data_IF_429803854530
#
_entry.id   IF_429803854530
#
_cell.length_a   1.000
_cell.length_b   1.000
_cell.length_c   1.000
_cell.angle_alpha   90.00
_cell.angle_beta   90.00
_cell.angle_gamma   90.00
#
_symmetry.space_group_name_H-M   'P 1'
#
loop_
_entity.id
_entity.type
_entity.pdbx_description
1 polymer ?
#
# COMPACT_ATOMS: atom_id res chain seq x y z
N UNK A 1 7.13 38.94 -8.21
CA UNK A 1 7.04 37.82 -8.32
C UNK A 1 7.85 37.32 -7.82
N UNK A 2 8.15 36.52 -6.75
CA UNK A 2 9.13 36.10 -5.91
C UNK A 2 8.89 34.45 -6.05
N UNK A 3 8.64 33.53 -6.93
CA UNK A 3 8.92 32.21 -6.95
C UNK A 3 10.02 31.79 -7.48
N UNK A 4 11.31 31.67 -6.78
CA UNK A 4 12.33 30.95 -7.87
C UNK A 4 11.48 29.84 -8.91
N UNK A 5 11.42 29.78 -9.96
CA UNK A 5 10.87 28.86 -11.03
C UNK A 5 11.42 27.64 -10.65
N UNK A 6 13.08 27.84 -10.08
CA UNK A 6 13.72 26.47 -10.43
C UNK A 6 12.96 25.70 -8.77
N UNK A 7 12.84 26.63 -7.78
CA UNK A 7 12.38 26.14 -6.18
C UNK A 7 11.23 25.28 -6.25
N UNK A 8 10.06 25.60 -6.93
CA UNK A 8 8.67 25.33 -7.68
C UNK A 8 8.81 23.93 -8.59
N UNK A 9 9.54 23.63 -9.18
CA UNK A 9 9.92 22.80 -10.00
C UNK A 9 10.44 21.95 -9.11
N UNK A 10 11.14 21.76 -8.36
CA UNK A 10 12.05 20.43 -7.26
C UNK A 10 10.98 20.14 -6.24
N UNK A 11 9.43 20.97 -6.09
CA UNK A 11 8.40 20.81 -4.76
C UNK A 11 7.54 20.45 -5.76
N UNK A 12 7.56 19.54 -6.98
CA UNK A 12 6.23 19.83 -7.64
C UNK A 12 6.09 18.15 -8.36
N UNK A 13 6.48 17.22 -7.37
CA UNK A 13 5.16 16.01 -8.13
C UNK A 13 4.04 16.32 -8.10
N UNK A 14 3.70 16.18 -9.58
CA UNK A 14 2.25 16.59 -10.34
C UNK A 14 1.08 16.10 -9.63
N UNK A 15 1.57 14.80 -8.64
CA UNK A 15 0.21 14.20 -8.21
C UNK A 15 -0.37 14.31 -6.34
N UNK A 16 1.00 15.50 -6.19
CA UNK A 16 0.97 15.94 -4.76
C UNK A 16 1.30 17.36 -4.43
N UNK A 17 1.36 17.76 -5.53
CA UNK A 17 1.42 19.30 -5.75
C UNK A 17 0.26 20.40 -4.97
N UNK A 18 0.87 20.56 -3.62
CA UNK A 18 0.26 22.39 -3.07
C UNK A 18 0.01 23.47 -3.76
N UNK A 19 -0.41 23.76 -4.75
CA UNK A 19 -0.36 25.26 -5.10
C UNK A 19 -0.07 26.19 -4.24
N UNK A 20 0.41 26.66 -3.62
CA UNK A 20 0.39 28.24 -2.89
C UNK A 20 -0.22 28.98 -3.61
N UNK A 21 -1.01 30.04 -3.11
CA UNK A 21 -1.24 31.31 -3.53
C UNK A 21 0.06 32.20 -3.84
N UNK A 22 0.10 32.71 -5.13
CA UNK A 22 1.41 33.64 -5.24
C UNK A 22 1.33 34.88 -4.72
N UNK A 23 2.15 35.51 -4.04
CA UNK A 23 2.44 36.63 -2.84
C UNK A 23 2.06 37.64 -4.24
N UNK A 24 1.07 38.41 -3.98
CA UNK A 24 0.53 39.44 -4.96
C UNK A 24 1.27 40.88 -4.71
N UNK A 25 2.19 41.02 -3.76
CA UNK A 25 3.19 42.44 -3.08
C UNK A 25 4.72 41.59 -3.31
N UNK A 26 5.61 42.73 -3.79
CA UNK A 26 6.74 42.49 -3.72
C UNK A 26 7.53 41.99 -2.51
N UNK A 27 7.83 40.87 -1.86
CA UNK A 27 8.39 41.14 -0.66
C UNK A 27 10.27 41.33 -0.96
N UNK A 28 10.24 42.70 -0.44
CA UNK A 28 11.20 42.91 -0.37
C UNK A 28 12.38 42.94 1.04
N UNK A 29 13.21 41.39 0.59
CA UNK A 29 14.42 41.08 1.36
C UNK A 29 15.31 42.28 1.88
N UNK A 30 15.15 42.46 3.31
CA UNK A 30 16.03 43.51 3.67
C UNK A 30 17.31 42.74 4.35
N UNK A 31 18.26 43.09 3.75
CA UNK A 31 19.48 42.34 3.99
C UNK A 31 19.77 42.54 5.53
N UNK A 32 19.45 43.39 6.12
CA UNK A 32 19.76 43.96 7.71
C UNK A 32 18.96 43.21 8.43
N UNK A 33 17.53 42.23 8.17
CA UNK A 33 16.65 41.70 8.86
C UNK A 33 16.54 40.67 8.45
N UNK A 34 17.28 39.85 9.08
CA UNK A 34 17.27 38.25 8.83
C UNK A 34 15.98 37.24 8.66
N UNK A 35 14.73 38.19 9.11
CA UNK A 35 13.92 37.17 9.69
C UNK A 35 12.31 37.91 9.18
N UNK A 36 11.40 36.88 8.30
CA UNK A 36 10.36 37.54 7.66
C UNK A 36 9.43 37.21 8.69
N UNK A 37 8.91 38.00 9.53
CA UNK A 37 8.16 37.82 10.80
C UNK A 37 6.99 37.41 10.22
N UNK A 38 5.86 36.17 10.44
CA UNK A 38 4.92 35.77 9.90
C UNK A 38 4.74 35.64 8.15
N UNK A 39 5.40 34.82 7.65
CA UNK A 39 4.39 34.39 6.74
C UNK A 39 3.49 33.67 6.71
N UNK A 40 2.07 33.55 6.61
CA UNK A 40 1.18 33.43 6.41
C UNK A 40 0.80 32.16 4.83
N UNK A 41 1.47 31.05 4.52
CA UNK A 41 1.24 30.24 3.67
C UNK A 41 -0.50 29.64 3.56
N UNK A 42 -1.40 29.77 3.32
CA UNK A 42 -2.50 29.68 3.26
C UNK A 42 -2.68 28.34 2.09
N UNK A 43 -2.10 27.18 2.67
CA UNK A 43 -3.05 26.16 1.98
C UNK A 43 -4.22 25.96 1.31
N UNK A 44 -4.96 26.46 0.36
CA UNK A 44 -6.15 26.28 0.09
C UNK A 44 -6.52 24.19 0.05
N UNK A 45 -7.16 24.38 0.72
CA UNK A 45 -7.65 22.81 1.08
C UNK A 45 -8.75 22.30 0.18
N UNK A 46 -7.89 22.52 -0.74
CA UNK A 46 -9.05 21.65 -2.12
C UNK A 46 -8.89 20.55 -2.36
N UNK A 47 -9.68 19.60 -1.95
CA UNK A 47 -9.18 18.44 -1.70
C UNK A 47 -9.83 17.79 -3.47
N UNK A 48 -8.39 17.10 -4.18
CA UNK A 48 -8.64 17.10 -5.20
C UNK A 48 -9.95 15.49 -5.66
N UNK A 49 -10.69 16.08 -6.29
CA UNK A 49 -11.69 14.70 -6.53
C UNK A 49 -10.94 13.55 -7.09
N UNK A 50 -11.32 12.50 -5.98
CA UNK A 50 -10.75 11.10 -6.71
C UNK A 50 -11.81 10.87 -8.15
N UNK A 51 -11.11 11.17 -9.23
CA UNK A 51 -11.87 10.27 -10.46
C UNK A 51 -11.43 9.06 -10.96
N UNK A 52 -12.56 8.87 -11.80
CA UNK A 52 -11.93 7.18 -12.91
C UNK A 52 -11.57 7.74 -13.80
N UNK A 53 -10.22 6.91 -14.18
CA UNK A 53 -9.73 7.09 -15.49
C UNK A 53 -9.89 6.02 -16.00
N UNK A 54 -9.57 4.91 -15.66
CA UNK A 54 -9.96 3.96 -16.53
C UNK A 54 -10.65 2.73 -16.04
N UNK A 55 -11.19 1.96 -16.73
CA UNK A 55 -12.22 0.37 -16.73
C UNK A 55 -11.95 -0.27 -17.69
N UNK A 56 -11.67 -1.21 -16.91
CA UNK A 56 -10.95 -2.61 -17.77
C UNK A 56 -11.43 -4.11 -17.02
N UNK A 57 -11.91 -4.84 -18.09
CA UNK A 57 -12.05 -6.46 -17.88
C UNK A 57 -10.96 -7.26 -17.76
N UNK A 58 -10.20 -7.66 -16.50
CA UNK A 58 -9.04 -9.06 -16.98
C UNK A 58 -10.02 -10.83 -17.39
N UNK A 59 -10.94 -10.46 -16.88
CA UNK A 59 -11.94 -12.19 -17.45
C UNK A 59 -13.11 -11.93 -17.58
N UNK A 60 -14.24 -12.36 -17.58
CA UNK A 60 -15.84 -12.53 -17.68
C UNK A 60 -16.49 -12.48 -16.70
N UNK A 61 -15.67 -12.25 -15.29
CA UNK A 61 -16.48 -12.42 -14.35
C UNK A 61 -15.81 -11.09 -13.36
N UNK A 62 -14.52 -10.94 -14.09
CA UNK A 62 -13.23 -9.87 -12.82
C UNK A 62 -12.96 -8.63 -13.96
N UNK A 63 -12.53 -7.68 -13.52
CA UNK A 63 -12.21 -6.33 -13.22
C UNK A 63 -11.35 -5.44 -13.14
N UNK A 64 -11.41 -4.43 -13.40
CA UNK A 64 -9.73 -3.34 -12.43
C UNK A 64 -10.82 -2.01 -12.91
N UNK A 65 -10.92 -0.70 -12.00
CA UNK A 65 -11.32 0.58 -12.14
C UNK A 65 -9.89 1.25 -11.45
N UNK A 66 -9.52 2.18 -12.33
CA UNK A 66 -8.26 2.71 -11.55
C UNK A 66 -8.47 4.37 -11.54
N UNK A 67 -8.27 4.55 -10.89
CA UNK A 67 -8.56 6.35 -10.17
C UNK A 67 -7.01 6.91 -10.23
N UNK A 68 -7.16 8.17 -10.33
CA UNK A 68 -6.29 9.71 -9.88
C UNK A 68 -5.70 9.48 -8.88
N UNK A 69 -6.06 8.95 -7.54
CA UNK A 69 -5.65 9.19 -6.49
C UNK A 69 -5.92 7.84 -5.58
N UNK A 70 -5.27 7.21 -4.43
CA UNK A 70 -5.87 6.72 -3.65
C UNK A 70 -7.15 6.42 -3.23
N UNK A 71 -7.95 5.43 -3.14
CA UNK A 71 -9.40 5.57 -2.67
C UNK A 71 -9.32 4.73 -1.40
N UNK A 72 -8.02 4.06 -0.25
CA UNK A 72 -8.36 3.35 0.57
C UNK A 72 -9.57 3.75 1.86
N UNK A 73 -9.77 5.05 1.98
CA UNK A 73 -10.49 5.65 2.62
C UNK A 73 -12.42 4.99 2.54
N UNK A 74 -12.40 4.77 1.48
CA UNK A 74 -13.91 4.34 0.79
C UNK A 74 -14.42 3.20 0.61
N UNK A 75 -13.96 2.48 0.76
CA UNK A 75 -13.83 0.90 0.15
C UNK A 75 -15.55 0.64 0.81
N UNK A 76 -15.79 0.44 1.83
CA UNK A 76 -16.87 0.11 2.66
C UNK A 76 -18.65 0.85 2.16
N UNK A 77 -18.08 1.85 1.77
CA UNK A 77 -18.87 3.22 0.89
C UNK A 77 -19.12 2.77 -0.39
N UNK A 78 -18.50 2.25 -1.67
CA UNK A 78 -18.35 2.01 -3.14
C UNK A 78 -18.74 0.95 -3.59
N UNK A 79 -19.94 1.04 -3.99
CA UNK A 79 -20.76 -0.25 -5.08
C UNK A 79 -20.64 0.27 -6.49
N UNK A 80 -20.06 -0.97 -6.84
CA UNK A 80 -19.93 -0.97 -8.51
C UNK A 80 -21.32 -1.79 -8.90
N UNK A 81 -22.10 -1.23 -9.86
CA UNK A 81 -22.90 -1.87 -10.80
C UNK A 81 -22.87 -2.04 -12.26
N UNK A 82 -22.58 -2.83 -12.92
CA UNK A 82 -22.16 -3.30 -14.53
C UNK A 82 -23.85 -3.53 -14.98
N UNK A 83 -24.33 -2.77 -15.95
CA UNK A 83 -25.13 -3.00 -17.07
C UNK A 83 -24.37 -3.66 -18.31
N UNK A 84 -25.21 -4.54 -18.72
CA UNK A 84 -25.13 -5.24 -20.10
C UNK A 84 -26.78 -5.10 -20.50
N UNK A 85 -26.77 -4.22 -21.95
CA UNK A 85 -28.22 -3.96 -22.33
C UNK A 85 -29.01 -3.25 -21.49
N UNK A 86 -30.00 -4.41 -20.90
CA UNK A 86 -30.92 -3.82 -19.92
C UNK A 86 -30.78 -4.54 -18.67
N UNK A 87 -29.82 -5.80 -18.26
CA UNK A 87 -29.05 -6.49 -17.36
C UNK A 87 -28.48 -5.65 -16.57
N UNK A 88 -29.03 -5.32 -15.30
CA UNK A 88 -27.88 -4.90 -14.06
C UNK A 88 -27.30 -6.06 -13.13
N UNK A 89 -26.28 -5.96 -13.05
CA UNK A 89 -25.31 -6.92 -12.14
C UNK A 89 -24.62 -6.19 -10.92
N UNK A 90 -24.88 -6.53 -9.83
CA UNK A 90 -24.27 -6.12 -8.60
C UNK A 90 -22.74 -6.63 -8.50
N UNK A 91 -21.27 -5.67 -9.11
CA UNK A 91 -20.29 -6.18 -8.21
C UNK A 91 -19.78 -6.18 -6.71
N UNK A 92 -19.41 -7.74 -6.35
CA UNK A 92 -18.54 -7.37 -4.75
C UNK A 92 -16.96 -6.28 -5.50
N UNK A 93 -16.58 -5.98 -4.57
CA UNK A 93 -15.66 -5.30 -4.64
C UNK A 93 -14.51 -5.03 -3.62
N UNK A 94 -13.06 -4.89 -3.69
CA UNK A 94 -11.65 -4.59 -2.99
C UNK A 94 -10.40 -3.67 -3.52
N UNK A 95 -9.73 -2.94 -2.69
CA UNK A 95 -8.73 -2.34 -3.24
C UNK A 95 -7.83 -3.33 -3.13
N UNK A 96 -6.86 -2.73 -4.43
CA UNK A 96 -6.06 -3.79 -4.53
C UNK A 96 -4.82 -3.10 -3.32
N UNK A 97 -3.90 -4.57 -2.71
CA UNK A 97 -3.19 -4.13 -2.13
C UNK A 97 -2.13 -3.22 -2.13
N UNK A 98 -1.26 -3.45 -3.66
CA UNK A 98 -0.70 -2.41 -3.73
C UNK A 98 -0.75 -1.10 -4.16
N UNK A 99 -1.02 -1.25 -5.06
CA UNK A 99 -1.51 0.17 -5.87
C UNK A 99 -3.10 0.48 -5.49
N UNK A 100 -2.92 1.60 -4.08
CA UNK A 100 -4.21 1.60 -3.64
C UNK A 100 -5.35 2.71 -4.37
N UNK A 101 -4.96 3.22 -5.45
CA UNK A 101 -5.59 3.87 -6.58
C UNK A 101 -6.54 2.57 -7.38
N UNK A 102 -6.40 1.16 -7.71
CA UNK A 102 -7.07 0.28 -7.73
C UNK A 102 -8.22 -0.27 -7.06
N UNK A 103 -9.30 -0.13 -8.05
CA UNK A 103 -10.52 -1.03 -7.44
C UNK A 103 -10.62 -2.13 -7.84
N UNK A 104 -10.20 -3.12 -7.73
CA UNK A 104 -11.18 -4.52 -8.00
C UNK A 104 -12.72 -4.96 -8.16
N UNK A 105 -13.24 -5.25 -9.23
CA UNK A 105 -14.63 -5.80 -9.26
C UNK A 105 -15.11 -7.25 -9.52
N UNK A 106 -15.88 -7.87 -8.81
CA UNK A 106 -15.91 -9.55 -9.31
C UNK A 106 -17.72 -9.58 -9.59
N UNK A 107 -18.25 -10.18 -9.97
CA UNK A 107 -19.88 -10.72 -10.37
C UNK A 107 -19.42 -12.34 -10.16
N UNK A 108 -20.45 -12.88 -9.62
CA UNK A 108 -21.00 -14.30 -9.57
C UNK A 108 -21.10 -14.94 -11.10
N UNK A 109 -21.95 -14.16 -11.51
CA UNK A 109 -22.46 -14.37 -12.81
C UNK A 109 -21.09 -14.27 -14.06
N UNK A 110 -21.49 -14.39 -15.22
CA UNK A 110 -21.00 -14.76 -16.21
C UNK A 110 -21.32 -14.00 -17.41
N UNK A 111 -20.46 -12.16 -18.02
CA UNK A 111 -20.41 -11.81 -18.94
C UNK A 111 -20.25 -12.53 -20.59
N UNK A 112 -20.95 -12.73 -21.60
CA UNK A 112 -20.74 -12.95 -22.87
C UNK A 112 -19.38 -12.30 -23.23
N UNK A 113 -18.22 -12.91 -23.74
CA UNK A 113 -16.95 -12.31 -24.08
C UNK A 113 -17.42 -11.69 -24.95
N UNK A 114 -16.68 -10.27 -25.59
CA UNK A 114 -16.70 -9.40 -26.48
C UNK A 114 -17.98 -8.57 -26.00
N UNK A 115 -18.63 -8.45 -25.09
CA UNK A 115 -19.20 -7.65 -24.37
C UNK A 115 -19.35 -6.55 -23.95
N UNK A 116 -20.04 -5.42 -24.67
CA UNK A 116 -19.82 -4.55 -24.39
C UNK A 116 -20.77 -3.52 -23.17
N UNK A 117 -20.01 -3.42 -21.57
CA UNK A 117 -20.66 -3.19 -20.34
C UNK A 117 -20.47 -2.12 -20.12
N UNK A 118 -21.57 -0.71 -19.65
CA UNK A 118 -21.32 0.06 -18.63
C UNK A 118 -20.95 -0.09 -16.87
N UNK A 119 -19.97 0.13 -16.56
CA UNK A 119 -19.81 0.00 -15.64
C UNK A 119 -19.70 1.51 -14.58
N UNK A 120 -21.04 1.44 -13.49
CA UNK A 120 -21.37 2.49 -12.82
C UNK A 120 -21.04 2.42 -11.55
N UNK A 121 -20.09 3.67 -10.90
CA UNK A 121 -19.48 3.37 -9.49
C UNK A 121 -20.95 3.90 -9.09
N UNK A 122 -21.77 4.34 -7.94
CA UNK A 122 -22.20 4.98 -7.19
C UNK A 122 -21.26 6.14 -5.85
N UNK A 123 -21.74 7.23 -5.56
CA UNK A 123 -21.00 7.97 -5.27
C UNK A 123 -20.95 7.51 -3.64
N UNK A 124 -19.76 7.74 -3.04
CA UNK A 124 -19.47 7.79 -1.61
C UNK A 124 -19.46 9.04 -1.51
N UNK A 125 -20.93 9.42 -0.37
CA UNK A 125 -21.37 10.36 0.15
C UNK A 125 -20.21 10.11 1.47
N UNK A 126 -19.44 10.70 1.98
CA UNK A 126 -18.70 11.09 3.44
C UNK A 126 -19.50 12.25 4.18
N UNK A 127 -20.10 12.61 5.24
CA UNK A 127 -20.60 13.84 5.48
C UNK A 127 -19.55 14.93 5.45
N UNK A 128 -18.41 14.99 5.20
CA UNK A 128 -17.86 16.26 4.58
C UNK A 128 -17.40 16.70 3.46
N UNK A 129 -17.04 15.80 2.39
CA UNK A 129 -16.49 15.79 1.19
C UNK A 129 -16.95 14.88 0.12
N UNK A 130 -17.77 15.01 -1.00
CA UNK A 130 -17.73 14.34 -2.14
C UNK A 130 -16.57 14.02 -2.98
N UNK A 131 -16.21 12.69 -2.25
CA UNK A 131 -14.56 12.25 -3.11
C UNK A 131 -14.35 11.72 -4.34
N UNK A 132 -15.67 11.07 -4.68
CA UNK A 132 -15.90 10.29 -5.36
C UNK A 132 -17.16 10.82 -6.15
N UNK A 133 -16.75 11.67 -7.30
CA UNK A 133 -17.88 11.92 -8.20
C UNK A 133 -18.28 10.76 -9.14
N UNK A 134 -19.69 10.54 -8.96
CA UNK A 134 -20.55 9.40 -9.69
C UNK A 134 -20.37 8.94 -11.06
N UNK A 135 -19.18 7.83 -11.26
CA UNK A 135 -18.43 7.68 -12.66
C UNK A 135 -19.40 6.55 -12.93
N UNK A 136 -19.22 6.63 -14.49
CA UNK A 136 -19.16 5.99 -15.62
C UNK A 136 -18.34 5.29 -16.27
N UNK A 137 -18.01 4.11 -16.87
CA UNK A 137 -16.81 3.79 -17.95
C UNK A 137 -17.57 2.50 -18.42
N UNK A 138 -17.02 2.91 -20.08
CA UNK A 138 -17.34 1.56 -20.60
C UNK A 138 -16.42 1.11 -20.97
N UNK A 139 -16.20 -0.44 -21.02
CA UNK A 139 -15.23 -1.60 -21.34
C UNK A 139 -15.86 -2.22 -21.96
N UNK A 140 -14.85 -3.52 -22.49
CA UNK A 140 -15.79 -4.56 -23.26
C UNK A 140 -14.92 -5.97 -22.90
N UNK A 141 -15.71 -7.27 -22.34
CA UNK A 141 -14.70 -7.89 -21.96
C UNK A 141 -13.76 -8.62 -22.73
N UNK A 142 -13.00 -9.12 -22.88
CA UNK A 142 -12.15 -9.51 -23.29
C UNK A 142 -12.87 -11.05 -24.30
N UNK A 143 -12.45 -10.72 -25.67
CA UNK A 143 -12.75 -11.88 -26.65
C UNK A 143 -11.76 -13.54 -26.45
N UNK A 144 -10.85 -13.33 -25.97
CA UNK A 144 -9.63 -13.88 -25.40
C UNK A 144 -10.05 -14.54 -24.10
N UNK A 145 -9.90 -15.29 -23.49
CA UNK A 145 -9.63 -16.01 -22.33
C UNK A 145 -8.12 -16.10 -22.09
N UNK A 146 -7.83 -15.72 -20.97
CA UNK A 146 -6.17 -15.83 -20.89
C UNK A 146 -5.78 -17.06 -20.34
N UNK A 147 -4.95 -17.40 -20.65
CA UNK A 147 -4.39 -18.82 -20.63
C UNK A 147 -3.13 -19.32 -20.24
N UNK A 148 -2.93 -17.92 -19.30
CA UNK A 148 -1.88 -18.18 -18.35
C UNK A 148 -2.16 -19.14 -17.07
N UNK A 149 -1.01 -19.91 -16.65
CA UNK A 149 -1.29 -20.47 -15.45
C UNK A 149 -1.56 -19.35 -13.75
N UNK A 150 -2.00 -20.19 -13.21
CA UNK A 150 -2.18 -19.29 -11.34
C UNK A 150 -0.71 -18.96 -11.35
N UNK A 151 0.04 -18.12 -10.85
CA UNK A 151 0.87 -17.68 -10.41
C UNK A 151 0.63 -17.65 -9.10
N UNK A 152 1.34 -17.89 -7.79
CA UNK A 152 1.29 -17.44 -6.31
C UNK A 152 2.78 -17.01 -6.00
N UNK A 153 2.69 -15.46 -5.19
CA UNK A 153 4.06 -14.51 -5.42
C UNK A 153 4.21 -13.91 -3.99
N UNK A 154 5.08 -14.32 -3.38
CA UNK A 154 5.33 -13.83 -1.79
C UNK A 154 6.30 -12.08 -2.01
N UNK A 155 5.62 -11.77 -1.37
CA UNK A 155 6.05 -10.00 -0.90
C UNK A 155 7.19 -10.15 -0.61
N UNK A 156 8.26 -11.06 -0.43
CA UNK A 156 9.59 -10.86 0.00
C UNK A 156 10.65 -10.37 -0.89
N UNK A 157 11.46 -9.49 -0.10
CA UNK A 157 12.60 -9.24 -1.15
C UNK A 157 13.69 -10.35 -0.68
N UNK A 158 13.94 -10.77 -1.91
CA UNK A 158 14.94 -11.89 -1.89
C UNK A 158 14.80 -13.22 -1.28
N UNK A 159 13.66 -13.68 -1.04
CA UNK A 159 12.92 -14.55 -0.27
C UNK A 159 13.16 -14.40 0.92
N UNK A 160 13.30 -13.44 1.41
CA UNK A 160 13.49 -13.33 3.15
C UNK A 160 12.39 -12.90 3.51
N UNK A 161 11.93 -13.13 4.78
CA UNK A 161 10.79 -12.63 5.75
C UNK A 161 11.67 -12.13 7.00
N UNK A 162 11.33 -10.89 7.05
CA UNK A 162 12.15 -10.12 8.10
C UNK A 162 10.96 -9.99 9.25
N UNK A 163 11.86 -10.91 10.36
CA UNK A 163 11.12 -11.15 11.73
C UNK A 163 11.31 -10.36 12.93
N UNK A 164 10.69 -10.33 13.90
CA UNK A 164 10.84 -9.73 15.12
C UNK A 164 10.40 -10.41 16.56
N UNK A 165 11.49 -10.05 17.31
CA UNK A 165 11.22 -11.01 18.72
C UNK A 165 10.00 -10.93 19.04
N UNK A 166 9.03 -10.17 19.40
CA UNK A 166 8.27 -9.87 20.04
C UNK A 166 6.60 -9.84 19.37
N UNK A 167 6.98 -10.41 18.24
CA UNK A 167 5.89 -9.78 16.95
C UNK A 167 5.87 -11.04 16.08
N UNK A 168 4.83 -11.76 15.84
CA UNK A 168 4.38 -12.47 14.59
C UNK A 168 4.13 -11.69 13.14
N UNK A 169 5.25 -11.47 12.25
CA UNK A 169 4.84 -10.71 11.05
C UNK A 169 4.17 -11.89 10.26
N UNK A 170 3.23 -11.11 9.65
CA UNK A 170 2.31 -11.94 8.52
C UNK A 170 3.10 -12.21 7.29
N UNK A 171 3.10 -12.83 6.42
CA UNK A 171 3.71 -13.83 5.67
C UNK A 171 2.69 -13.39 4.52
N UNK A 172 2.69 -12.27 3.69
CA UNK A 172 1.95 -12.44 2.71
C UNK A 172 1.99 -12.77 1.32
N UNK A 173 0.80 -12.73 0.49
CA UNK A 173 0.92 -14.15 -0.46
C UNK A 173 -0.06 -13.53 -1.37
N UNK A 174 0.45 -13.33 -3.01
CA UNK A 174 -0.16 -12.77 -3.83
C UNK A 174 -0.93 -13.87 -4.60
N UNK A 175 -2.06 -13.88 -5.50
CA UNK A 175 -2.85 -14.29 -6.58
C UNK A 175 -2.99 -13.97 -7.81
N UNK A 176 -2.17 -14.72 -8.99
CA UNK A 176 -2.63 -13.66 -10.27
C UNK A 176 -4.49 -13.70 -10.33
N UNK A 177 -4.85 -14.50 -9.84
CA UNK A 177 -6.49 -15.04 -9.99
C UNK A 177 -7.30 -14.89 -8.93
N UNK A 178 -8.21 -14.66 -8.83
CA UNK A 178 -9.28 -14.59 -7.87
C UNK A 178 -9.08 -15.96 -7.51
N UNK A 179 -9.68 -16.11 -5.98
CA UNK A 179 -9.27 -17.30 -5.34
C UNK A 179 -10.71 -17.34 -5.08
N UNK A 180 -11.63 -18.44 -5.02
CA UNK A 180 -13.01 -18.43 -4.27
C UNK A 180 -12.61 -19.02 -2.54
N UNK A 181 -14.03 -18.41 -1.98
CA UNK A 181 -13.96 -18.02 -0.61
C UNK A 181 -13.18 -19.04 0.31
N UNK A 182 -13.53 -20.37 0.08
CA UNK A 182 -13.40 -21.58 0.84
C UNK A 182 -12.22 -22.55 0.40
N UNK A 183 -11.13 -21.95 0.16
CA UNK A 183 -10.06 -22.53 -0.72
C UNK A 183 -8.84 -23.21 0.03
N UNK A 184 -8.62 -22.34 1.20
CA UNK A 184 -7.53 -23.65 1.65
C UNK A 184 -7.74 -24.20 3.07
N UNK A 185 -7.89 -25.28 3.06
CA UNK A 185 -7.76 -26.24 4.22
C UNK A 185 -6.59 -26.19 4.69
N UNK A 186 -6.21 -25.28 5.45
CA UNK A 186 -4.93 -24.86 6.25
C UNK A 186 -4.17 -24.97 6.83
N UNK A 187 -4.38 -26.49 6.73
CA UNK A 187 -3.51 -26.84 8.26
C UNK A 187 -2.54 -28.02 7.28
N UNK A 188 -2.12 -27.90 5.71
CA UNK A 188 -0.72 -28.97 5.71
C UNK A 188 0.23 -28.04 4.43
N UNK A 189 0.58 -26.71 4.36
CA UNK A 189 1.09 -26.20 3.79
C UNK A 189 2.27 -25.20 4.21
N UNK A 190 2.56 -24.87 4.96
CA UNK A 190 3.94 -24.96 5.66
C UNK A 190 4.39 -25.47 6.70
N UNK A 191 5.94 -25.91 5.92
CA UNK A 191 7.12 -26.62 6.57
C UNK A 191 8.15 -25.84 6.83
N UNK A 192 8.99 -26.27 8.40
CA UNK A 192 10.55 -25.79 8.70
C UNK A 192 11.12 -27.39 8.57
N UNK A 193 12.38 -27.36 7.91
CA UNK A 193 12.71 -28.74 8.05
C UNK A 193 12.04 -30.28 7.84
N UNK A 194 11.27 -29.63 6.98
CA UNK A 194 10.28 -31.07 6.76
C UNK A 194 9.08 -31.13 7.99
N UNK A 195 9.16 -30.38 9.16
CA UNK A 195 8.18 -30.75 10.11
C UNK A 195 7.46 -29.46 9.85
N UNK A 196 5.99 -30.12 10.09
CA UNK A 196 4.63 -29.19 9.22
C UNK A 196 4.62 -28.08 10.49
N UNK A 197 4.32 -26.62 10.15
CA UNK A 197 3.86 -25.45 11.00
C UNK A 197 2.47 -25.60 11.35
N UNK A 198 1.98 -25.07 12.26
CA UNK A 198 0.73 -24.91 12.84
C UNK A 198 0.47 -23.63 11.93
N UNK A 199 -0.38 -23.13 11.46
CA UNK A 199 -0.60 -21.47 11.19
C UNK A 199 -1.88 -21.44 11.28
N UNK A 200 -2.42 -19.60 11.48
CA UNK A 200 -3.56 -19.18 11.15
C UNK A 200 -3.11 -18.07 9.69
N UNK A 201 -4.41 -18.15 9.54
CA UNK A 201 -4.35 -17.90 7.54
C UNK A 201 -5.30 -16.27 8.14
N UNK A 202 -5.60 -15.87 6.94
CA UNK A 202 -6.30 -14.36 6.88
C UNK A 202 -6.18 -14.12 5.52
N UNK A 203 -7.79 -13.89 4.70
CA UNK A 203 -7.84 -13.87 3.40
C UNK A 203 -8.14 -12.04 3.71
N UNK A 204 -7.48 -11.60 2.69
CA UNK A 204 -7.07 -10.03 2.93
C UNK A 204 -8.51 -9.45 2.22
N UNK A 205 -8.37 -10.42 0.89
CA UNK A 205 -9.36 -9.94 -0.19
C UNK A 205 -9.24 -11.55 -1.52
N UNK A 206 -9.68 -11.68 -2.42
CA UNK A 206 -9.77 -12.87 -3.48
C UNK A 206 -8.44 -13.02 -4.05
N UNK A 207 -7.33 -12.21 -3.51
CA UNK A 207 -6.29 -11.75 -4.43
C UNK A 207 -4.96 -11.61 -3.13
N UNK A 208 -4.90 -11.85 -1.74
CA UNK A 208 -4.49 -11.70 -0.93
C UNK A 208 -4.59 -12.33 0.02
N UNK A 209 -3.66 -13.27 0.72
CA UNK A 209 -3.65 -14.07 1.52
C UNK A 209 -2.62 -13.85 2.61
N UNK A 210 -2.61 -14.41 3.98
CA UNK A 210 -1.82 -14.19 5.06
C UNK A 210 -1.72 -15.35 5.87
N UNK A 211 0.06 -15.42 6.28
CA UNK A 211 -0.30 -16.52 6.89
C UNK A 211 0.47 -15.74 7.79
N UNK A 212 0.32 -16.79 9.33
CA UNK A 212 1.41 -16.55 10.66
C UNK A 212 0.89 -17.42 11.12
N UNK A 213 2.74 -18.38 11.48
CA UNK A 213 2.38 -19.63 12.80
C UNK A 213 1.79 -19.08 13.85
N UNK A 214 1.35 -19.84 14.07
CA UNK A 214 0.28 -19.88 15.55
C UNK A 214 1.61 -19.88 16.52
N UNK A 215 3.14 -20.07 16.67
CA UNK A 215 4.31 -19.60 17.41
C UNK A 215 5.07 -19.06 16.43
N UNK A 216 6.10 -18.33 17.10
CA UNK A 216 6.56 -17.38 16.49
C UNK A 216 7.61 -18.20 15.52
N UNK A 217 7.93 -17.32 14.44
CA UNK A 217 8.98 -17.65 13.47
C UNK A 217 10.40 -17.76 14.24
N UNK A 218 10.65 -18.76 13.38
CA UNK A 218 12.53 -19.34 14.21
C UNK A 218 13.05 -17.96 13.32
N UNK A 219 14.07 -17.99 13.82
CA UNK A 219 15.40 -16.80 13.28
C UNK A 219 16.48 -18.06 12.66
N UNK A 220 16.91 -17.22 11.54
CA UNK A 220 17.67 -18.17 10.40
C UNK A 220 17.50 -19.01 9.84
N UNK A 221 15.89 -19.52 10.13
CA UNK A 221 15.18 -20.42 9.35
C UNK A 221 14.60 -20.54 7.97
N UNK A 222 14.85 -22.09 7.48
CA UNK A 222 14.12 -22.13 6.03
C UNK A 222 12.61 -22.93 6.12
N UNK A 223 12.15 -22.10 5.47
CA UNK A 223 10.14 -22.39 5.27
C UNK A 223 10.48 -22.83 3.93
N UNK A 224 9.44 -23.94 4.11
CA UNK A 224 8.66 -23.94 2.55
C UNK A 224 7.15 -24.18 2.31
N UNK A 225 6.48 -23.62 1.23
CA UNK A 225 4.73 -23.41 1.83
C UNK A 225 4.87 -24.56 0.25
N UNK A 226 3.87 -25.22 0.54
CA UNK A 226 3.43 -26.12 -0.48
C UNK A 226 2.02 -25.95 -0.96
N UNK A 227 1.87 -26.08 -2.42
CA UNK A 227 0.40 -25.24 -2.69
C UNK A 227 0.08 -26.74 -3.61
N UNK A 228 -0.68 -27.78 -2.88
CA UNK A 228 -1.51 -29.16 -4.10
C UNK A 228 -2.62 -28.26 -4.99
N UNK A 229 -2.46 -28.80 -6.48
CA UNK A 229 -3.16 -28.27 -6.96
C UNK A 229 -4.66 -28.51 -6.91
N UNK A 230 -5.16 -29.96 -6.67
CA UNK A 230 -6.12 -30.35 -6.26
C UNK A 230 -7.07 -29.15 -5.59
N UNK A 231 -5.96 -28.55 -4.23
CA UNK A 231 -6.79 -27.93 -3.21
C UNK A 231 -6.80 -26.38 -3.40
N UNK A 232 -6.98 -26.22 -4.68
CA UNK A 232 -6.65 -24.86 -5.21
C UNK A 232 -7.91 -24.73 -6.28
N UNK A 233 -8.92 -23.60 -5.55
CA UNK A 233 -10.15 -23.59 -6.59
C UNK A 233 -10.13 -21.92 -6.60
N UNK A 234 -10.21 -21.61 -7.83
CA UNK A 234 -10.24 -20.47 -8.66
C UNK A 234 -12.14 -19.99 -8.86
N UNK A 235 -12.26 -18.69 -8.25
CA UNK A 235 -13.35 -17.94 -8.26
C UNK A 235 -13.97 -18.06 -10.07
N UNK A 236 -13.26 -18.26 -10.70
CA UNK A 236 -13.61 -18.08 -12.49
C UNK A 236 -13.20 -20.15 -12.68
N UNK A 237 -13.32 -20.89 -12.37
CA UNK A 237 -13.61 -22.18 -12.44
C UNK A 237 -13.11 -22.72 -14.33
N UNK A 238 -13.15 -21.52 -15.07
CA UNK A 238 -12.44 -21.50 -16.72
C UNK A 238 -11.04 -21.23 -17.20
N UNK A 239 -10.56 -20.77 -15.77
CA UNK A 239 -9.16 -20.07 -15.49
C UNK A 239 -8.27 -21.37 -15.04
N UNK A 240 -7.11 -21.33 -15.70
CA UNK A 240 -5.80 -22.55 -15.23
C UNK A 240 -5.47 -21.99 -14.10
N UNK A 241 -5.29 -23.05 -13.02
CA UNK A 241 -4.73 -23.21 -12.04
C UNK A 241 -3.55 -23.53 -11.69
N UNK A 242 -2.41 -23.83 -10.72
CA UNK A 242 -0.95 -24.03 -11.35
C UNK A 242 -0.87 -25.35 -12.44
N UNK A 243 0.69 -24.81 -12.72
CA UNK A 243 0.70 -25.80 -14.18
C UNK A 243 1.32 -27.39 -13.29
N UNK A 244 1.81 -26.97 -12.56
CA UNK A 244 2.25 -28.71 -12.24
C UNK A 244 1.02 -29.34 -10.97
N UNK A 245 1.31 -30.44 -10.83
CA UNK A 245 0.62 -30.93 -9.23
C UNK A 245 0.89 -30.33 -7.99
N UNK A 246 2.12 -29.68 -7.75
CA UNK A 246 2.37 -29.35 -6.55
C UNK A 246 3.36 -27.85 -6.97
N UNK A 247 2.68 -26.94 -6.20
CA UNK A 247 3.95 -25.53 -5.95
C UNK A 247 4.54 -25.54 -4.91
N UNK A 248 5.56 -25.07 -4.92
CA UNK A 248 6.44 -25.18 -3.64
C UNK A 248 7.01 -23.61 -3.81
N UNK A 249 7.06 -22.88 -2.68
CA UNK A 249 7.52 -21.67 -2.92
C UNK A 249 8.09 -21.57 -0.87
N UNK A 250 9.91 -21.28 -1.34
CA UNK A 250 10.50 -21.62 -0.55
C UNK A 250 10.99 -20.15 -0.24
N UNK A 251 11.34 -19.74 1.35
CA UNK A 251 12.12 -18.70 1.95
C UNK A 251 12.57 -19.05 3.09
N UNK A 252 13.36 -18.00 3.64
CA UNK A 252 14.13 -18.04 5.15
C UNK A 252 13.67 -17.26 5.54
N UNK A 253 13.96 -16.68 7.00
CA UNK A 253 13.59 -16.00 7.99
C UNK A 253 14.85 -14.86 8.00
N UNK A 254 14.81 -13.93 8.37
CA UNK A 254 16.41 -13.50 9.10
C UNK A 254 16.39 -13.64 10.58
N UNK A 255 17.16 -13.07 10.73
CA UNK A 255 17.71 -12.99 12.30
C UNK A 255 16.39 -12.39 12.97
N UNK A 256 16.13 -12.22 14.41
CA UNK A 256 15.10 -11.26 15.14
C UNK A 256 15.85 -9.89 14.42
N UNK A 257 15.06 -8.73 14.21
CA UNK A 257 15.46 -7.48 14.23
C UNK A 257 15.77 -6.85 15.79
N UNK A 258 17.24 -6.20 15.88
CA UNK A 258 16.74 -5.87 17.57
C UNK A 258 17.13 -4.22 17.43
N UNK A 259 16.32 -3.77 18.34
CA UNK A 259 15.94 -2.54 18.71
C UNK A 259 16.55 -1.55 19.96
N UNK A 260 17.44 -0.90 19.62
CA UNK A 260 17.75 0.29 20.88
C UNK A 260 17.43 1.61 20.61
N UNK A 261 17.61 2.56 22.06
CA UNK A 261 17.70 3.40 22.27
C UNK A 261 18.54 4.19 21.87
N UNK A 262 18.41 5.82 21.54
CA UNK A 262 19.39 6.64 21.17
C UNK A 262 19.26 7.90 22.06
N UNK A 263 20.14 8.20 23.05
CA UNK A 263 19.84 9.14 24.33
C UNK A 263 21.11 10.25 24.22
N UNK A 264 20.68 11.65 24.21
CA UNK A 264 22.05 12.42 24.26
C UNK A 264 21.54 13.87 24.82
N UNK A 265 22.72 14.63 24.67
CA UNK A 265 22.12 15.84 25.03
C UNK A 265 22.85 16.86 24.48
N UNK A 266 22.28 17.81 23.68
CA UNK A 266 23.00 19.14 23.24
C UNK A 266 23.30 20.36 24.42
N UNK A 267 24.80 20.51 25.00
CA UNK A 267 25.10 21.69 24.91
C UNK A 267 25.16 22.93 24.42
N UNK A 268 23.42 23.32 24.72
CA UNK A 268 23.58 24.92 24.11
C UNK A 268 22.58 25.76 24.90
N UNK A 269 22.59 27.34 24.33
CA UNK A 269 21.96 28.28 25.19
C UNK A 269 20.65 28.68 24.91
N UNK A 270 20.11 27.99 23.87
CA UNK A 270 18.87 28.46 23.28
C UNK A 270 18.50 26.79 22.63
N UNK A 271 17.51 26.55 23.49
CA UNK A 271 16.75 25.51 23.02
C UNK A 271 15.50 25.30 22.15
N UNK A 272 15.32 26.75 21.64
CA UNK A 272 13.77 26.79 20.75
C UNK A 272 14.25 26.10 19.55
N UNK A 273 13.27 25.27 18.72
CA UNK A 273 13.24 24.40 17.33
C UNK A 273 14.49 23.90 17.31
N UNK A 274 14.90 22.80 18.00
CA UNK A 274 16.15 22.15 17.80
C UNK A 274 15.47 20.74 17.33
N UNK A 275 15.85 19.95 16.17
CA UNK A 275 15.40 18.91 16.24
C UNK A 275 16.76 18.16 15.69
N UNK A 276 16.57 16.95 16.40
CA UNK A 276 17.11 15.68 16.23
C UNK A 276 17.27 14.70 15.52
N UNK A 277 17.60 14.08 14.42
CA UNK A 277 17.67 13.26 13.09
C UNK A 277 18.40 12.52 13.24
N UNK A 278 17.90 11.49 13.49
CA UNK A 278 19.31 9.94 13.18
C UNK A 278 18.19 9.27 11.53
N UNK A 279 19.71 9.34 10.62
CA UNK A 279 19.22 8.97 9.22
C UNK A 279 19.91 7.94 9.13
N UNK A 280 18.91 6.58 8.67
CA UNK A 280 19.89 5.27 8.09
C UNK A 280 20.92 5.24 7.24
N UNK A 281 21.96 4.76 7.07
CA UNK A 281 23.01 5.04 6.23
C UNK A 281 22.51 3.83 4.85
N UNK A 282 22.09 2.75 4.71
CA UNK A 282 21.68 1.96 4.09
C UNK A 282 20.44 2.45 3.33
N UNK A 283 19.48 3.60 4.03
CA UNK A 283 18.47 4.04 3.32
C UNK A 283 18.41 5.21 3.74
N UNK A 284 18.43 6.61 2.92
CA UNK A 284 18.82 7.93 3.53
C UNK A 284 17.17 8.19 3.60
N UNK A 285 16.25 7.60 3.22
CA UNK A 285 14.68 7.82 3.25
C UNK A 285 13.83 7.53 4.68
N UNK A 286 14.97 6.63 5.38
CA UNK A 286 14.40 5.68 6.64
C UNK A 286 15.26 7.23 8.10
N UNK A 287 14.41 7.50 8.62
CA UNK A 287 14.76 8.56 9.57
C UNK A 287 13.69 8.69 10.40
N UNK A 288 13.94 9.00 11.97
CA UNK A 288 13.93 9.14 12.92
C UNK A 288 13.95 10.82 13.61
N UNK A 289 13.26 11.36 14.10
CA UNK A 289 13.15 12.71 14.39
C UNK A 289 12.86 12.49 16.05
N UNK A 290 14.04 13.50 16.77
CA UNK A 290 13.32 13.41 18.27
C UNK A 290 13.63 15.20 18.93
N UNK A 291 12.33 15.62 19.43
CA UNK A 291 12.68 17.00 19.76
C UNK A 291 13.17 17.23 21.12
N UNK A 292 14.14 18.46 21.61
CA UNK A 292 14.90 18.38 22.32
C UNK A 292 14.29 18.94 24.00
N UNK A 293 14.37 18.23 24.79
CA UNK A 293 13.27 18.34 26.02
C UNK A 293 14.06 19.60 26.92
N UNK A 294 13.51 20.57 27.70
CA UNK A 294 13.58 21.19 28.22
C UNK A 294 14.71 21.34 29.36
N UNK A 295 15.45 19.97 29.69
CA UNK A 295 16.96 19.97 30.00
C UNK A 295 17.77 19.41 29.15
N UNK A 296 17.30 20.07 27.78
CA UNK A 296 18.71 19.71 26.75
C UNK A 296 18.68 18.03 26.19
N UNK A 297 18.20 17.67 26.33
CA UNK A 297 18.11 15.72 26.33
C UNK A 297 16.90 15.60 25.51
N UNK A 298 17.52 14.61 24.38
CA UNK A 298 16.46 13.61 23.50
C UNK A 298 16.93 12.38 24.02
N UNK A 299 15.23 12.21 23.38
CA UNK A 299 15.62 10.44 23.31
C UNK A 299 14.94 9.74 22.00
N UNK A 300 15.60 8.82 21.17
CA UNK A 300 14.81 8.31 19.89
C UNK A 300 14.59 6.73 20.55
N UNK A 301 13.47 6.33 19.97
CA UNK A 301 13.32 4.70 21.33
C UNK A 301 13.05 4.03 19.64
N UNK A 302 13.22 2.51 19.91
CA UNK A 302 13.07 1.75 18.75
C UNK A 302 13.42 1.49 17.45
N UNK A 303 14.75 2.16 17.89
CA UNK A 303 15.61 2.50 16.04
C UNK A 303 16.61 0.54 16.00
N UNK A 304 15.98 0.77 15.02
CA UNK A 304 16.68 -0.90 14.81
C UNK A 304 18.41 -0.55 14.65
N UNK A 305 18.91 -1.90 14.54
CA UNK A 305 20.15 -2.07 14.63
C UNK A 305 20.80 -1.96 13.17
N UNK A 306 22.02 -1.04 13.47
CA UNK A 306 22.35 -0.34 12.18
C UNK A 306 23.11 0.45 11.66
N UNK A 307 23.74 1.14 11.21
CA UNK A 307 24.42 2.26 11.05
C UNK A 307 23.77 3.45 10.51
N UNK A 308 23.88 4.82 11.41
CA UNK A 308 23.45 6.44 11.45
C UNK A 308 24.13 7.26 11.15
N UNK A 309 23.59 7.96 10.69
CA UNK A 309 24.01 9.21 10.62
C UNK A 309 23.14 10.40 11.97
N UNK A 310 23.94 11.18 12.39
CA UNK A 310 23.27 12.10 13.43
C UNK A 310 23.14 13.30 13.03
N UNK A 311 22.17 14.05 12.58
CA UNK A 311 21.90 15.16 12.05
C UNK A 311 21.53 16.13 13.59
N UNK A 312 21.87 17.35 13.45
CA UNK A 312 20.89 18.53 14.58
C UNK A 312 20.83 19.45 13.77
N UNK A 313 19.60 20.22 13.64
CA UNK A 313 19.20 21.34 13.09
C UNK A 313 18.40 21.87 13.40
N UNK A 314 18.34 23.01 12.93
CA UNK A 314 17.06 24.23 13.54
C UNK A 314 15.88 23.89 12.28
N UNK A 315 14.62 23.70 13.47
CA UNK A 315 13.31 24.21 12.76
C UNK A 315 12.97 25.45 12.59
N UNK A 316 13.11 25.86 11.99
CA UNK A 316 13.09 27.07 11.88
C UNK A 316 11.61 27.67 10.59
#
# INVERSE_FOLDING_TARGET
>A
MGFDKKASTNLIDPDNTVYGIPFLEKIAIDTIKKVLDHINIIVPNNPRMTRLIKGEWVSNKWGKLTFNSSINNYIDSISVVIKVDSILFSGETFIDNNEKNILHFFINDTISKGEKTLINIKPVIEKTYAIIDSASITARVPFEQDTTFLTIESELQKNILEIEENKIVPLNLSFSRLMAADVFDTTDFLFKDSIKIDIDNNWISPKYFQIMPKTNWFPNSDYSLMFLKEKISLFNKYEKSIKDSLLVIKFSTSRFKKFGNIEGKINKSKINSIIVRLISFENEELFYDANINSDSSFKITQVPEGQYYLMVFYDD
#
